data_IF_304505387024
#
_entry.id   IF_304505387024
#
_cell.length_a   1.000
_cell.length_b   1.000
_cell.length_c   1.000
_cell.angle_alpha   90.00
_cell.angle_beta   90.00
_cell.angle_gamma   90.00
#
_symmetry.space_group_name_H-M   'P 1'
#
loop_
_entity.id
_entity.type
_entity.pdbx_description
1 polymer ?
#
# COMPACT_ATOMS: atom_id res chain seq x y z
N UNK A 1 11.65 22.12 5.77
CA UNK A 1 11.03 20.91 6.40
C UNK A 1 9.39 20.97 6.64
N UNK A 2 8.70 20.13 6.07
CA UNK A 2 7.32 19.92 6.66
C UNK A 2 7.72 18.54 7.55
N UNK A 3 6.73 19.05 8.65
CA UNK A 3 5.53 17.66 9.60
C UNK A 3 4.74 17.64 9.58
N UNK A 4 3.81 16.53 9.26
CA UNK A 4 2.67 16.37 8.91
C UNK A 4 2.01 15.13 10.16
N UNK A 5 1.39 15.89 10.90
CA UNK A 5 0.32 14.60 11.93
C UNK A 5 -0.85 14.96 11.56
N UNK A 6 -1.05 13.80 10.56
CA UNK A 6 -2.83 13.28 10.59
C UNK A 6 -3.55 12.87 11.96
N UNK A 7 -4.46 13.17 12.87
CA UNK A 7 -5.07 13.05 13.87
C UNK A 7 -6.48 13.40 13.81
N UNK A 8 -6.75 11.98 14.77
CA UNK A 8 -8.59 12.14 14.64
C UNK A 8 -9.09 11.56 15.97
N UNK A 9 -9.86 12.09 16.66
CA UNK A 9 -9.82 11.86 18.32
C UNK A 9 -8.58 12.12 19.08
N UNK A 10 -7.93 12.96 19.21
CA UNK A 10 -6.32 13.07 19.80
C UNK A 10 -6.67 12.98 21.25
N UNK A 11 -5.41 12.78 21.98
CA UNK A 11 -5.13 12.87 23.25
C UNK A 11 -4.32 13.86 23.72
N UNK A 12 -4.08 13.85 24.95
CA UNK A 12 -2.49 15.10 25.02
C UNK A 12 -1.11 14.87 24.16
N UNK A 13 -0.94 13.39 24.08
CA UNK A 13 0.05 13.29 22.93
C UNK A 13 0.47 13.58 22.12
N UNK A 14 -0.62 14.25 21.33
CA UNK A 14 -0.82 15.36 20.32
C UNK A 14 0.01 16.36 20.54
N UNK A 15 -0.42 17.08 21.60
CA UNK A 15 -0.01 17.96 21.74
C UNK A 15 1.86 18.06 22.55
N UNK A 16 2.16 16.63 23.72
CA UNK A 16 3.16 16.88 23.37
C UNK A 16 4.30 16.57 22.22
N UNK A 17 4.09 16.10 21.07
CA UNK A 17 4.44 15.51 20.01
C UNK A 17 4.67 16.61 19.16
N UNK A 18 3.69 17.87 19.10
CA UNK A 18 3.91 19.02 18.72
C UNK A 18 5.29 19.97 19.40
N UNK A 19 4.95 20.17 20.96
CA UNK A 19 5.93 20.91 21.34
C UNK A 19 6.86 20.20 21.56
N UNK A 20 7.56 18.72 21.30
CA UNK A 20 8.72 18.53 21.56
C UNK A 20 9.13 18.25 19.82
N UNK A 21 8.40 18.58 19.14
CA UNK A 21 8.83 18.93 17.64
C UNK A 21 9.10 20.11 17.42
N UNK A 22 8.55 21.21 18.00
CA UNK A 22 8.37 22.70 18.28
C UNK A 22 10.05 23.20 18.89
N UNK A 23 10.16 22.60 19.89
CA UNK A 23 11.43 22.79 20.60
C UNK A 23 12.90 22.11 20.12
N UNK A 24 12.39 21.29 19.71
CA UNK A 24 13.92 20.93 19.04
C UNK A 24 14.26 20.46 17.63
N UNK A 25 13.15 21.02 17.12
CA UNK A 25 13.24 21.05 15.57
C UNK A 25 12.79 22.71 14.51
N UNK A 26 13.21 23.63 15.21
CA UNK A 26 13.18 25.13 15.17
C UNK A 26 13.06 25.66 13.84
N UNK A 27 13.30 24.70 12.87
CA UNK A 27 12.70 25.17 11.59
C UNK A 27 11.69 24.26 10.70
N UNK A 28 11.12 23.67 11.81
CA UNK A 28 9.74 22.65 10.96
C UNK A 28 8.75 23.71 11.12
N UNK A 29 8.27 23.65 9.48
CA UNK A 29 6.68 23.46 9.86
C UNK A 29 5.55 22.84 10.07
N UNK A 30 4.86 22.61 11.13
CA UNK A 30 4.15 21.63 11.46
C UNK A 30 3.05 21.63 10.92
N UNK A 31 2.50 20.71 10.81
CA UNK A 31 1.01 21.07 10.25
C UNK A 31 0.03 19.53 10.74
N UNK A 32 -0.67 20.06 11.41
CA UNK A 32 -1.53 19.39 11.84
C UNK A 32 -3.03 19.14 11.14
N UNK A 33 -3.45 18.06 10.93
CA UNK A 33 -4.85 17.74 10.30
C UNK A 33 -5.59 16.59 10.85
N UNK A 34 -6.44 18.09 11.36
CA UNK A 34 -8.20 17.33 12.26
C UNK A 34 -8.84 16.81 10.94
N UNK A 35 -8.85 15.17 10.91
CA UNK A 35 -9.67 14.15 10.11
C UNK A 35 -10.66 14.70 10.61
N UNK A 36 -11.94 15.81 11.30
CA UNK A 36 -12.87 15.68 11.36
C UNK A 36 -13.46 15.11 13.11
N UNK A 37 -12.91 15.76 13.79
CA UNK A 37 -12.49 15.05 15.18
C UNK A 37 -13.97 16.26 15.78
N UNK A 38 -14.79 15.22 16.76
CA UNK A 38 -15.90 16.07 17.50
C UNK A 38 -15.75 17.26 18.07
N UNK A 39 -16.07 17.68 18.88
CA UNK A 39 -15.89 19.37 19.63
C UNK A 39 -15.40 18.84 20.74
N UNK A 40 -15.38 17.92 21.09
CA UNK A 40 -15.05 17.87 22.60
C UNK A 40 -13.08 17.64 22.38
N UNK A 41 -12.30 17.60 21.52
CA UNK A 41 -11.34 17.26 21.04
C UNK A 41 -10.75 18.89 20.66
N UNK A 42 -11.60 20.16 20.53
CA UNK A 42 -10.96 21.26 19.77
C UNK A 42 -9.88 21.72 20.63
N UNK A 43 -10.16 21.67 21.88
CA UNK A 43 -8.58 22.02 23.00
C UNK A 43 -6.91 21.33 22.55
N UNK A 44 -7.53 20.37 22.05
CA UNK A 44 -5.92 19.97 22.14
C UNK A 44 -5.42 20.39 20.58
N UNK A 45 -6.60 20.54 19.77
CA UNK A 45 -6.26 21.13 18.30
C UNK A 45 -5.64 22.90 18.54
N UNK A 46 -6.00 23.42 19.51
CA UNK A 46 -6.55 25.08 19.63
C UNK A 46 -5.20 25.21 20.51
N UNK A 47 -4.51 24.24 21.43
CA UNK A 47 -3.68 24.25 22.14
C UNK A 47 -2.22 23.88 21.26
N UNK A 48 -2.27 22.89 20.21
CA UNK A 48 -1.54 22.70 18.63
C UNK A 48 -1.19 23.71 18.00
N UNK A 49 -1.81 24.64 17.95
CA UNK A 49 -1.45 25.98 17.48
C UNK A 49 -0.74 26.74 17.96
N UNK A 50 -1.39 26.92 19.17
CA UNK A 50 -0.07 27.81 20.70
C UNK A 50 1.10 27.47 20.06
N UNK A 51 1.67 26.12 20.27
CA UNK A 51 2.67 25.82 19.71
C UNK A 51 3.16 25.55 18.48
N UNK A 52 2.84 26.46 17.75
CA UNK A 52 3.39 26.98 16.35
C UNK A 52 2.97 26.02 15.51
N UNK A 53 1.65 24.86 15.53
CA UNK A 53 1.70 24.39 14.16
C UNK A 53 0.19 25.02 13.36
N UNK A 54 0.41 24.85 11.99
CA UNK A 54 -0.94 24.80 11.54
C UNK A 54 -1.76 24.23 11.40
N UNK A 55 -3.09 24.50 11.78
CA UNK A 55 -4.29 23.26 11.71
C UNK A 55 -5.22 23.27 10.62
N UNK A 56 -5.15 22.05 10.12
CA UNK A 56 -6.27 21.88 8.85
C UNK A 56 -7.28 20.97 9.56
N UNK A 57 -8.23 21.54 8.93
CA UNK A 57 -9.72 21.10 9.87
C UNK A 57 -10.86 20.02 8.42
N UNK A 58 -11.02 18.73 8.36
CA UNK A 58 -12.47 18.32 8.08
C UNK A 58 -13.47 18.54 8.58
N UNK A 59 -14.42 18.53 8.29
CA UNK A 59 -15.65 18.67 9.02
C UNK A 59 -16.76 17.09 8.98
N UNK A 60 -15.96 16.43 8.35
CA UNK A 60 -16.05 15.30 8.93
C UNK A 60 -15.49 14.11 8.60
N UNK A 61 -14.89 12.64 9.33
CA UNK A 61 -13.84 12.11 9.34
C UNK A 61 -13.54 11.71 7.70
N UNK A 62 -12.28 12.02 7.28
CA UNK A 62 -12.09 11.69 5.66
C UNK A 62 -11.65 9.86 5.67
N UNK A 63 -10.54 9.91 6.66
CA UNK A 63 -9.59 8.96 6.71
C UNK A 63 -8.35 9.37 6.69
N UNK A 64 -7.02 8.64 7.65
CA UNK A 64 -5.70 8.96 7.26
C UNK A 64 -5.35 9.21 5.91
N UNK A 65 -5.70 8.87 4.95
CA UNK A 65 -4.93 8.92 3.75
C UNK A 65 -5.81 10.60 2.63
N UNK A 66 -6.66 10.68 3.05
CA UNK A 66 -7.32 11.96 2.97
C UNK A 66 -6.83 12.87 3.59
N UNK A 67 -6.60 12.92 5.15
CA UNK A 67 -5.65 13.97 5.86
C UNK A 67 -4.23 13.91 5.23
N UNK A 68 -3.79 13.33 4.90
CA UNK A 68 -2.22 13.19 4.38
C UNK A 68 -2.56 14.17 2.80
N UNK A 69 -3.29 13.50 2.04
CA UNK A 69 -3.33 14.45 0.35
C UNK A 69 -3.83 16.13 0.67
N UNK A 70 -4.70 16.22 2.13
CA UNK A 70 -5.10 17.60 2.48
C UNK A 70 -3.61 18.35 2.69
N UNK A 71 -2.97 18.21 3.62
CA UNK A 71 -1.62 18.83 4.01
C UNK A 71 -0.77 18.42 3.11
N UNK A 72 -0.46 17.56 2.05
CA UNK A 72 0.14 17.76 0.92
C UNK A 72 0.10 18.88 -0.10
N UNK A 73 -1.41 18.73 -0.55
CA UNK A 73 -2.16 19.82 -1.16
C UNK A 73 -2.04 21.22 -0.36
N UNK A 74 -2.07 21.34 0.53
CA UNK A 74 -2.12 22.87 1.56
C UNK A 74 -0.14 22.91 1.40
N UNK A 75 0.87 21.97 1.67
CA UNK A 75 2.28 22.17 1.15
C UNK A 75 2.49 22.25 -0.19
N UNK A 76 2.00 22.16 -1.52
CA UNK A 76 2.44 22.45 -2.69
C UNK A 76 1.92 23.84 -2.67
N UNK A 77 0.88 24.23 -2.39
CA UNK A 77 0.07 25.61 -2.54
C UNK A 77 1.05 26.65 -2.02
N UNK A 78 2.06 26.20 -0.47
CA UNK A 78 3.32 26.87 -0.05
C UNK A 78 3.68 27.12 -0.93
N UNK A 79 4.48 26.09 -0.99
CA UNK A 79 5.83 25.90 -2.58
C UNK A 79 5.66 26.83 -3.19
N UNK A 80 4.38 26.48 -3.78
CA UNK A 80 4.71 27.10 -5.29
C UNK A 80 4.53 29.00 -4.99
N UNK A 81 3.71 29.02 -4.13
CA UNK A 81 3.40 30.55 -4.23
C UNK A 81 4.41 31.35 -3.41
N UNK A 82 5.02 30.82 -2.79
CA UNK A 82 6.53 30.97 -2.20
C UNK A 82 8.10 30.83 -3.08
N UNK A 83 7.84 30.32 -4.21
CA UNK A 83 9.04 29.86 -5.12
C UNK A 83 9.94 29.15 -4.29
N UNK A 84 9.56 28.11 -3.45
CA UNK A 84 10.74 27.55 -2.50
C UNK A 84 11.07 26.55 -3.51
N UNK A 85 12.11 26.01 -3.26
CA UNK A 85 13.06 25.00 -3.81
C UNK A 85 12.66 23.98 -2.89
N UNK A 86 12.73 22.66 -3.36
CA UNK A 86 12.58 21.01 -2.81
C UNK A 86 12.73 21.51 -1.31
N UNK A 87 11.37 20.78 -0.74
CA UNK A 87 11.75 21.02 0.63
C UNK A 87 11.33 19.20 0.66
N UNK A 88 12.18 18.80 2.22
CA UNK A 88 11.99 17.49 2.97
C UNK A 88 10.61 17.43 3.72
N UNK A 89 9.54 16.37 3.18
CA UNK A 89 8.33 16.42 3.66
C UNK A 89 8.23 15.13 4.88
N UNK A 90 8.02 15.18 5.96
CA UNK A 90 8.38 13.91 7.45
C UNK A 90 6.86 13.73 7.82
N UNK A 91 6.09 12.64 7.74
CA UNK A 91 4.63 12.00 8.36
C UNK A 91 5.13 11.30 9.51
N UNK A 92 4.43 11.60 11.06
CA UNK A 92 4.27 11.40 11.85
C UNK A 92 3.02 11.05 12.13
N UNK A 93 2.84 9.95 13.19
CA UNK A 93 2.02 9.83 13.87
C UNK A 93 1.77 10.50 15.10
N UNK A 94 0.25 10.94 15.94
CA UNK A 94 -0.26 11.45 16.49
C UNK A 94 -0.05 11.41 18.08
N UNK A 95 0.33 9.71 18.32
CA UNK A 95 0.12 9.34 19.15
C UNK A 95 2.04 8.84 20.14
N UNK A 96 2.88 9.83 19.23
CA UNK A 96 3.69 10.37 20.50
C UNK A 96 4.86 8.83 19.96
N UNK A 97 4.80 7.49 19.23
CA UNK A 97 5.62 6.63 19.06
C UNK A 97 6.87 7.03 18.77
N UNK A 98 6.94 7.86 17.68
CA UNK A 98 7.61 8.56 17.28
C UNK A 98 9.37 9.72 17.44
N UNK A 99 10.08 8.71 18.24
CA UNK A 99 11.58 9.69 18.84
C UNK A 99 11.28 11.05 17.75
N UNK A 100 12.21 11.97 18.24
CA UNK A 100 12.70 13.54 17.73
C UNK A 100 14.16 12.55 16.99
N UNK A 101 14.61 11.85 17.66
CA UNK A 101 15.96 11.72 16.83
C UNK A 101 15.51 10.16 15.54
N UNK A 102 14.98 9.50 15.42
CA UNK A 102 13.98 9.20 14.47
C UNK A 102 13.34 9.82 13.35
N UNK A 103 13.00 10.51 13.45
CA UNK A 103 11.72 12.30 12.68
C UNK A 103 13.21 12.75 11.98
N UNK A 104 14.40 13.03 12.82
CA UNK A 104 15.72 13.98 12.02
C UNK A 104 16.27 12.46 11.13
N UNK A 105 16.63 11.73 11.64
CA UNK A 105 17.06 10.53 10.88
C UNK A 105 16.38 10.49 9.54
N UNK A 106 15.03 10.36 9.53
CA UNK A 106 14.25 10.28 8.19
C UNK A 106 14.28 11.62 7.09
N UNK A 107 14.13 12.77 8.00
CA UNK A 107 14.67 14.12 7.86
C UNK A 107 15.45 14.17 7.05
N UNK A 108 16.85 13.67 7.25
CA UNK A 108 18.37 13.78 6.48
C UNK A 108 18.39 12.92 5.45
N UNK A 109 17.77 11.88 5.78
CA UNK A 109 17.80 10.71 4.53
C UNK A 109 16.62 11.14 3.48
N UNK A 110 15.74 11.90 3.43
CA UNK A 110 15.50 12.16 2.65
C UNK A 110 15.74 13.65 1.83
N UNK A 111 16.48 14.32 2.74
CA UNK A 111 17.39 15.21 2.35
C UNK A 111 18.62 15.00 1.00
N UNK A 112 18.91 13.87 1.63
CA UNK A 112 20.23 13.23 0.95
C UNK A 112 19.54 12.24 -0.50
N UNK A 113 18.13 12.03 -1.13
CA UNK A 113 17.39 10.96 -1.70
C UNK A 113 16.37 11.67 -1.74
N UNK A 114 16.13 13.21 -2.43
CA UNK A 114 14.93 13.62 -2.80
C UNK A 114 14.15 12.80 -3.64
N UNK A 115 14.43 12.12 -4.41
CA UNK A 115 13.77 11.30 -5.49
C UNK A 115 13.32 10.24 -4.99
N UNK A 116 13.46 9.51 -3.25
CA UNK A 116 12.86 8.33 -2.51
C UNK A 116 11.95 8.83 -1.75
N UNK A 117 10.93 7.22 -1.52
CA UNK A 117 10.27 7.12 -0.67
C UNK A 117 11.01 6.76 0.59
N UNK A 118 11.53 7.11 1.66
CA UNK A 118 12.25 7.20 2.93
C UNK A 118 11.37 6.53 3.68
N UNK A 119 11.48 5.24 4.56
CA UNK A 119 10.66 4.48 5.83
C UNK A 119 11.29 4.33 6.47
N UNK A 120 10.64 5.11 7.53
CA UNK A 120 11.44 4.70 9.18
C UNK A 120 10.89 3.15 9.56
N UNK A 121 11.85 2.50 9.17
CA UNK A 121 11.63 1.07 10.00
C UNK A 121 11.40 0.44 10.65
N UNK A 122 11.35 0.20 11.88
CA UNK A 122 10.95 -0.13 13.06
C UNK A 122 11.80 -1.19 13.28
N UNK A 123 12.78 -1.33 13.80
CA UNK A 123 13.86 -2.21 14.12
C UNK A 123 13.08 -3.33 15.23
N UNK A 124 12.57 -4.31 14.76
CA UNK A 124 11.50 -5.47 15.34
C UNK A 124 12.60 -6.16 16.39
N UNK A 125 13.57 -5.79 16.83
CA UNK A 125 14.52 -5.95 18.02
C UNK A 125 13.81 -5.78 19.21
N UNK A 126 13.80 -6.80 20.73
CA UNK A 126 12.97 -6.72 21.52
C UNK A 126 11.99 -6.89 21.80
N UNK A 127 10.60 -6.41 22.98
CA UNK A 127 9.69 -6.79 23.77
C UNK A 127 8.57 -6.66 22.31
N UNK A 128 8.05 -7.16 21.36
CA UNK A 128 7.08 -6.52 20.45
C UNK A 128 6.19 -7.75 20.49
N UNK A 129 4.64 -7.66 20.86
CA UNK A 129 3.91 -8.24 20.66
C UNK A 129 3.42 -8.94 19.24
N UNK A 130 3.67 -10.54 19.55
CA UNK A 130 3.77 -11.63 18.84
C UNK A 130 3.15 -12.09 17.74
N UNK A 131 1.63 -10.95 17.73
CA UNK A 131 0.39 -10.28 16.97
C UNK A 131 0.87 -10.09 15.93
N UNK A 132 1.45 -8.17 16.33
CA UNK A 132 1.97 -7.58 15.38
C UNK A 132 3.04 -7.81 14.74
N UNK A 133 4.58 -8.59 15.34
CA UNK A 133 5.82 -9.13 14.65
C UNK A 133 4.88 -10.20 13.44
N UNK A 134 3.95 -10.83 13.73
CA UNK A 134 3.26 -11.97 12.66
C UNK A 134 3.11 -11.01 11.38
N UNK A 135 1.98 -10.33 12.09
CA UNK A 135 1.10 -9.56 10.70
C UNK A 135 2.13 -8.78 9.99
N UNK A 136 2.82 -8.28 10.90
CA UNK A 136 4.06 -7.59 9.62
C UNK A 136 5.08 -7.96 8.41
N UNK A 137 5.47 -9.50 9.33
CA UNK A 137 5.89 -10.59 8.54
C UNK A 137 5.26 -10.93 7.47
N UNK A 138 4.04 -11.54 7.38
CA UNK A 138 2.96 -11.96 6.67
C UNK A 138 2.84 -10.75 5.79
N UNK A 139 2.61 -9.51 6.22
CA UNK A 139 2.66 -8.54 4.83
C UNK A 139 3.89 -8.30 3.76
N UNK A 140 4.70 -7.69 5.01
CA UNK A 140 6.19 -7.05 4.08
C UNK A 140 6.63 -9.08 3.09
N UNK A 141 6.59 -10.01 4.09
CA UNK A 141 6.78 -11.08 2.42
C UNK A 141 5.99 -11.37 1.64
N UNK A 142 4.48 -11.00 1.54
CA UNK A 142 3.35 -11.18 0.50
C UNK A 142 3.94 -9.81 -0.39
N UNK A 143 4.40 -8.85 0.31
CA UNK A 143 4.71 -7.54 -0.86
C UNK A 143 6.10 -7.68 -1.54
N UNK A 144 6.97 -8.18 -0.81
CA UNK A 144 8.40 -8.62 -1.45
C UNK A 144 7.82 -9.58 -2.48
N UNK A 145 7.16 -10.78 -2.23
CA UNK A 145 6.94 -11.17 -3.20
C UNK A 145 6.53 -10.56 -4.53
N UNK A 146 4.96 -10.38 -4.39
CA UNK A 146 3.94 -8.92 -5.35
C UNK A 146 5.47 -8.21 -6.30
N UNK A 147 5.59 -7.44 -5.30
CA UNK A 147 6.50 -5.88 -6.00
C UNK A 147 7.52 -6.31 -6.52
N UNK A 148 8.82 -7.63 -5.60
CA UNK A 148 9.71 -7.53 -6.00
C UNK A 148 10.62 -6.78 -5.23
N UNK A 149 10.15 -5.90 -4.01
CA UNK A 149 10.38 -4.59 -3.30
C UNK A 149 11.37 -5.41 -2.10
N UNK A 150 11.77 -5.00 -1.24
CA UNK A 150 12.31 -5.47 0.22
C UNK A 150 11.95 -4.17 1.19
N UNK A 151 11.03 -4.26 1.77
CA UNK A 151 10.31 -3.39 2.54
C UNK A 151 9.98 -4.43 4.03
N UNK A 152 10.77 -4.10 4.87
CA UNK A 152 10.49 -4.58 6.51
C UNK A 152 9.33 -4.06 7.18
N UNK A 153 8.82 -2.95 6.99
CA UNK A 153 8.01 -2.31 7.66
C UNK A 153 6.58 -1.82 6.78
N UNK A 154 6.21 -2.32 6.39
CA UNK A 154 5.26 -2.09 5.54
C UNK A 154 4.21 -1.26 6.09
N UNK A 155 3.86 -1.10 7.53
CA UNK A 155 2.94 -0.24 8.10
C UNK A 155 3.58 0.96 9.03
N UNK A 156 4.51 0.99 8.24
CA UNK A 156 4.95 2.51 9.39
C UNK A 156 4.85 4.10 9.03
N UNK A 157 4.17 4.51 9.94
CA UNK A 157 3.16 6.37 9.73
C UNK A 157 4.82 7.11 9.45
N UNK A 158 5.82 6.57 9.94
CA UNK A 158 7.09 8.25 9.76
C UNK A 158 7.19 7.86 8.77
N UNK A 159 7.04 8.85 7.74
CA UNK A 159 7.55 8.48 6.16
C UNK A 159 8.22 9.62 5.23
N UNK A 160 9.61 9.75 5.07
CA UNK A 160 10.03 10.98 4.64
C UNK A 160 10.17 10.90 2.85
N UNK A 161 9.56 12.14 2.08
CA UNK A 161 9.28 12.51 0.76
C UNK A 161 9.84 13.61 0.39
N UNK A 162 10.27 14.42 -0.68
CA UNK A 162 10.27 15.52 -1.19
C UNK A 162 9.37 15.83 -1.67
N UNK A 163 8.73 17.24 -1.46
CA UNK A 163 8.08 17.89 -2.02
C UNK A 163 7.87 17.67 -3.62
N UNK A 164 8.49 17.25 -4.32
CA UNK A 164 8.66 17.44 -5.92
C UNK A 164 8.10 15.91 -5.83
N UNK A 165 7.55 14.97 -5.06
CA UNK A 165 6.35 13.94 -5.31
C UNK A 165 5.59 13.82 -5.23
N UNK A 166 4.69 15.37 -4.47
CA UNK A 166 3.09 15.85 -3.86
C UNK A 166 2.75 15.38 -5.00
N UNK A 167 2.84 15.93 -6.53
CA UNK A 167 1.42 15.74 -7.70
C UNK A 167 1.59 14.50 -7.75
N UNK A 168 2.30 13.28 -7.39
CA UNK A 168 2.10 11.87 -7.55
C UNK A 168 1.57 11.52 -6.44
N UNK A 169 1.78 11.86 -4.86
CA UNK A 169 1.42 11.53 -3.74
C UNK A 169 -0.43 11.84 -3.80
N UNK A 170 -0.87 12.71 -4.08
CA UNK A 170 -2.17 13.61 -4.32
C UNK A 170 -3.14 12.46 -5.59
N UNK A 171 -2.69 11.98 -6.61
CA UNK A 171 -2.88 11.08 -7.33
C UNK A 171 -3.16 9.59 -7.26
N UNK A 172 -2.49 9.28 -6.28
CA UNK A 172 -2.65 8.08 -5.63
C UNK A 172 -3.88 7.58 -4.81
N UNK A 173 -4.86 6.23 -5.01
CA UNK A 173 -5.39 5.66 -4.73
C UNK A 173 -5.71 5.96 -3.05
N UNK A 174 -6.40 6.11 -2.49
CA UNK A 174 -7.43 5.39 -1.30
C UNK A 174 -7.20 6.75 -0.09
N UNK A 175 -7.98 6.83 0.77
CA UNK A 175 -8.07 7.57 1.48
C UNK A 175 -8.09 7.24 3.06
N UNK A 176 -8.36 5.68 3.62
CA UNK A 176 -7.97 5.55 4.68
C UNK A 176 -6.06 5.15 5.01
N UNK A 177 -6.19 3.92 6.01
CA UNK A 177 -4.55 3.49 6.24
C UNK A 177 -4.58 2.69 5.07
N UNK A 178 -5.09 2.24 3.98
CA UNK A 178 -4.78 1.31 2.96
C UNK A 178 -4.17 2.41 1.98
N UNK A 179 -4.20 3.89 2.01
CA UNK A 179 -3.62 4.80 1.30
C UNK A 179 -1.82 4.89 1.19
N UNK A 180 -1.68 4.32 2.19
CA UNK A 180 0.19 4.38 2.98
C UNK A 180 0.58 3.12 2.07
N UNK A 181 -0.20 2.29 2.18
CA UNK A 181 -0.22 0.47 1.58
C UNK A 181 0.12 0.92 -0.37
N UNK A 182 -0.66 1.43 -0.56
CA UNK A 182 -0.97 1.81 -1.74
C UNK A 182 0.66 2.87 -2.40
N UNK A 183 0.70 3.59 -1.68
CA UNK A 183 2.03 4.38 -1.95
C UNK A 183 3.29 3.08 -2.11
N UNK A 184 3.51 2.10 -1.34
CA UNK A 184 4.67 1.55 -1.61
C UNK A 184 4.50 0.56 -3.01
N UNK A 185 3.29 0.31 -3.12
CA UNK A 185 2.65 -0.65 -4.34
C UNK A 185 3.47 -0.01 -5.68
N UNK A 186 3.13 1.70 -5.57
CA UNK A 186 3.19 2.59 -6.78
C UNK A 186 4.16 2.75 -7.11
N UNK A 187 4.72 3.24 -6.15
CA UNK A 187 6.35 3.84 -5.92
C UNK A 187 7.51 3.04 -7.26
N UNK A 188 7.48 1.71 -7.12
CA UNK A 188 8.31 1.04 -8.55
C UNK A 188 7.82 1.88 -9.44
N UNK A 189 6.58 1.71 -9.62
CA UNK A 189 5.76 1.87 -11.18
C UNK A 189 6.01 3.30 -11.44
N UNK A 190 6.02 4.31 -10.66
CA UNK A 190 5.98 5.62 -10.92
C UNK A 190 7.87 5.69 -10.65
N UNK A 191 8.78 5.01 -10.89
CA UNK A 191 9.94 5.44 -10.73
C UNK A 191 10.90 5.92 -9.31
N UNK A 192 9.74 6.05 -8.32
CA UNK A 192 10.59 6.07 -6.42
C UNK A 192 11.07 4.82 -6.24
N UNK A 193 12.54 5.51 -5.66
CA UNK A 193 12.93 4.20 -4.81
C UNK A 193 12.93 4.04 -3.73
N UNK A 194 12.25 2.97 -2.86
CA UNK A 194 11.91 2.89 -1.61
C UNK A 194 13.27 2.80 -0.93
N UNK A 195 14.08 3.50 0.64
CA UNK A 195 14.85 3.13 1.10
C UNK A 195 14.22 3.20 2.72
N UNK A 196 15.12 2.38 3.29
CA UNK A 196 14.82 2.55 5.07
C UNK A 196 15.62 2.84 6.21
N UNK A 197 15.01 3.37 6.74
CA UNK A 197 16.09 4.34 7.66
C UNK A 197 15.14 2.92 9.03
N UNK A 198 16.45 2.53 10.16
CA UNK A 198 16.22 1.94 10.74
C UNK A 198 15.79 3.07 12.45
N UNK A 199 14.43 2.60 13.19
CA UNK A 199 14.28 3.51 13.97
C UNK A 199 13.56 2.70 15.12
N UNK A 200 13.68 3.34 16.28
CA UNK A 200 13.07 2.66 17.83
C UNK A 200 12.02 2.77 18.10
N UNK A 201 11.57 1.44 18.33
CA UNK A 201 10.17 0.89 18.47
C UNK A 201 9.89 1.49 19.85
N UNK A 202 8.54 2.40 19.98
CA UNK A 202 8.25 3.01 21.09
C UNK A 202 7.15 2.22 21.41
N UNK A 203 6.33 1.39 22.03
CA UNK A 203 5.45 0.61 22.56
C UNK A 203 5.16 1.64 23.68
N UNK A 204 2.98 2.77 23.65
CA UNK A 204 2.41 3.61 24.72
C UNK A 204 1.45 2.13 24.49
N UNK A 205 1.26 1.62 25.90
CA UNK A 205 -0.03 1.41 26.50
C UNK A 205 -0.60 0.23 25.43
N UNK A 206 0.13 -1.11 25.14
CA UNK A 206 -0.38 -1.88 24.41
C UNK A 206 -0.75 -1.15 22.88
N UNK A 207 -0.27 -0.26 22.73
CA UNK A 207 -1.21 -0.15 21.26
C UNK A 207 -2.78 0.39 21.29
N UNK A 208 -3.15 1.01 22.48
CA UNK A 208 -4.48 1.12 22.79
C UNK A 208 -5.14 2.05 21.81
N UNK A 209 -4.26 3.47 22.01
CA UNK A 209 -4.76 4.48 21.27
C UNK A 209 -4.53 4.55 19.51
N UNK A 210 -4.52 3.19 19.15
CA UNK A 210 -4.63 3.44 17.63
C UNK A 210 -5.96 3.01 17.28
N UNK A 211 -6.59 4.01 16.59
CA UNK A 211 -8.22 3.96 16.18
C UNK A 211 -7.72 2.81 14.79
N UNK A 212 -7.22 2.21 14.67
CA UNK A 212 -6.72 0.60 13.25
C UNK A 212 -8.03 -0.10 13.89
N UNK A 213 -8.96 -0.07 13.25
CA UNK A 213 -9.80 -1.84 13.49
C UNK A 213 -9.57 -3.17 12.92
N UNK A 214 -8.85 -3.91 13.67
CA UNK A 214 -8.25 -5.22 12.97
C UNK A 214 -8.03 -5.61 12.35
N UNK A 215 -9.91 -6.27 11.86
CA UNK A 215 -10.21 -6.82 11.04
C UNK A 215 -10.65 -5.74 9.51
N UNK A 216 -11.14 -5.07 9.55
CA UNK A 216 -11.95 -3.96 8.62
C UNK A 216 -10.84 -3.40 7.89
N UNK A 217 -9.84 -2.96 8.86
CA UNK A 217 -8.67 -1.91 8.40
C UNK A 217 -7.66 -3.20 7.64
N UNK A 218 -7.42 -4.03 7.71
CA UNK A 218 -6.59 -5.32 6.96
C UNK A 218 -7.44 -5.84 5.90
N UNK A 219 -8.66 -5.78 5.97
CA UNK A 219 -9.03 -6.24 4.86
C UNK A 219 -8.81 -5.04 3.43
N UNK A 220 -9.18 -3.99 4.06
CA UNK A 220 -8.80 -2.57 3.08
C UNK A 220 -7.41 -2.62 2.53
N UNK A 221 -5.98 -3.39 3.18
CA UNK A 221 -4.79 -2.82 3.23
C UNK A 221 -4.79 -4.51 1.94
N UNK A 222 -5.32 -5.16 2.24
CA UNK A 222 -5.35 -6.47 1.29
C UNK A 222 -6.40 -6.95 0.33
N UNK A 223 -7.32 -5.59 0.12
CA UNK A 223 -8.31 -5.23 -0.94
C UNK A 223 -7.61 -5.53 -2.38
N UNK A 224 -6.62 -4.56 -2.80
CA UNK A 224 -5.85 -5.34 -3.34
C UNK A 224 -5.84 -7.03 -4.36
N UNK A 225 -5.16 -7.23 -3.40
CA UNK A 225 -5.03 -8.81 -3.69
C UNK A 225 -6.41 -9.99 -3.34
N UNK A 226 -7.25 -9.35 -2.50
CA UNK A 226 -8.68 -9.98 -2.47
C UNK A 226 -9.83 -9.81 -3.44
N UNK A 227 -9.64 -8.55 -4.40
CA UNK A 227 -10.21 -8.24 -5.32
C UNK A 227 -9.53 -8.96 -6.95
N UNK A 228 -7.87 -9.27 -6.74
CA UNK A 228 -7.93 -10.31 -8.03
C UNK A 228 -7.57 -11.59 -7.75
N UNK A 229 -8.02 -12.11 -6.40
CA UNK A 229 -8.10 -13.44 -5.97
C UNK A 229 -9.90 -13.35 -6.56
N UNK A 230 -10.53 -12.71 -6.14
CA UNK A 230 -12.40 -12.65 -6.56
C UNK A 230 -12.25 -12.52 -7.82
N UNK A 231 -11.94 -12.20 -8.60
CA UNK A 231 -11.53 -11.60 -10.35
C UNK A 231 -11.07 -13.26 -10.72
N UNK A 232 -10.23 -14.04 -10.22
CA UNK A 232 -9.79 -15.28 -10.52
C UNK A 232 -11.10 -16.35 -9.84
N UNK A 233 -11.53 -16.46 -9.25
CA UNK A 233 -12.45 -17.44 -9.15
C UNK A 233 -13.69 -17.08 -10.05
N UNK A 234 -14.24 -16.04 -10.00
CA UNK A 234 -15.10 -15.52 -11.05
C UNK A 234 -15.07 -16.01 -12.39
N UNK A 235 -13.40 -15.85 -12.70
CA UNK A 235 -13.14 -16.40 -14.70
C UNK A 235 -13.12 -17.86 -14.27
N UNK A 236 -12.77 -18.46 -12.99
CA UNK A 236 -12.87 -19.99 -13.01
C UNK A 236 -14.62 -20.54 -13.16
N UNK A 237 -15.37 -19.98 -12.62
CA UNK A 237 -16.73 -20.08 -12.91
C UNK A 237 -17.41 -19.85 -14.04
N UNK A 238 -16.80 -18.69 -14.66
CA UNK A 238 -17.19 -18.41 -15.99
C UNK A 238 -16.59 -19.75 -16.85
N UNK A 239 -15.08 -20.24 -16.54
CA UNK A 239 -14.45 -21.06 -17.57
C UNK A 239 -15.27 -22.49 -17.49
N UNK A 240 -15.82 -23.06 -16.36
CA UNK A 240 -16.67 -24.20 -15.99
C UNK A 240 -17.96 -24.02 -16.33
N UNK A 241 -18.57 -23.18 -16.43
CA UNK A 241 -20.24 -22.84 -16.87
C UNK A 241 -20.01 -22.66 -18.62
N UNK A 242 -18.78 -21.75 -19.49
CA UNK A 242 -18.67 -22.36 -20.56
C UNK A 242 -18.34 -23.45 -21.17
N UNK A 243 -17.58 -24.08 -20.48
CA UNK A 243 -16.79 -25.40 -21.05
C UNK A 243 -18.49 -26.12 -20.72
N UNK A 244 -19.25 -26.42 -19.91
CA UNK A 244 -20.61 -27.19 -20.17
C UNK A 244 -21.71 -26.69 -20.82
N UNK A 245 -21.70 -25.27 -21.23
CA UNK A 245 -22.45 -24.96 -22.64
C UNK A 245 -21.98 -25.29 -23.71
N UNK A 246 -20.77 -24.87 -24.10
CA UNK A 246 -20.36 -25.00 -25.39
C UNK A 246 -19.69 -26.87 -25.35
N UNK A 247 -20.13 -27.52 -24.70
CA UNK A 247 -19.75 -29.05 -25.04
C UNK A 247 -21.39 -29.34 -25.11
N UNK A 248 -22.36 -28.86 -24.45
CA UNK A 248 -23.89 -29.19 -25.01
C UNK A 248 -24.40 -29.16 -26.26
N UNK A 249 -23.71 -27.95 -26.39
CA UNK A 249 -23.87 -27.21 -28.06
C UNK A 249 -23.20 -28.02 -29.42
N UNK A 250 -21.74 -28.22 -29.16
CA UNK A 250 -20.65 -28.47 -30.14
C UNK A 250 -20.75 -30.14 -30.49
N UNK A 251 -20.93 -30.70 -29.07
CA UNK A 251 -20.32 -32.30 -28.81
C UNK A 251 -19.09 -32.04 -28.91
N UNK A 252 -17.98 -31.19 -29.51
CA UNK A 252 -16.32 -31.30 -29.50
C UNK A 252 -15.81 -31.05 -28.19
N UNK A 253 -15.09 -32.06 -27.46
CA UNK A 253 -14.60 -31.43 -26.47
C UNK A 253 -13.88 -30.48 -26.37
N UNK A 254 -12.74 -30.58 -27.47
CA UNK A 254 -10.91 -29.74 -27.56
C UNK A 254 -11.84 -28.44 -27.77
N UNK A 255 -12.50 -27.68 -28.75
CA UNK A 255 -13.49 -27.15 -29.42
C UNK A 255 -13.69 -26.34 -27.81
N UNK A 256 -14.87 -26.95 -27.16
CA UNK A 256 -15.25 -26.28 -26.13
C UNK A 256 -14.33 -25.68 -24.90
N UNK A 257 -13.26 -26.63 -24.73
CA UNK A 257 -12.26 -26.27 -23.93
C UNK A 257 -11.65 -24.98 -24.25
N UNK A 258 -10.94 -25.02 -25.44
CA UNK A 258 -10.29 -23.86 -26.07
C UNK A 258 -11.30 -22.62 -26.16
N UNK A 259 -12.17 -22.59 -26.29
CA UNK A 259 -13.49 -21.56 -26.56
C UNK A 259 -13.45 -21.16 -24.54
N UNK A 260 -14.19 -21.84 -24.12
CA UNK A 260 -14.26 -21.97 -22.55
C UNK A 260 -13.06 -20.94 -21.98
N UNK A 261 -12.05 -21.44 -22.21
CA UNK A 261 -10.32 -21.17 -21.59
C UNK A 261 -10.36 -19.16 -22.45
N UNK A 262 -10.24 -19.09 -23.78
CA UNK A 262 -10.28 -18.10 -24.23
C UNK A 262 -11.43 -17.09 -23.87
N UNK A 263 -12.85 -17.11 -23.70
CA UNK A 263 -13.70 -16.53 -22.56
C UNK A 263 -13.10 -16.40 -21.24
N UNK A 264 -13.09 -17.03 -20.54
CA UNK A 264 -12.89 -16.95 -19.16
C UNK A 264 -11.28 -15.99 -19.45
N UNK A 265 -10.32 -15.98 -19.90
CA UNK A 265 -9.31 -15.16 -19.95
C UNK A 265 -10.06 -13.72 -20.66
N UNK A 266 -10.30 -13.73 -21.46
CA UNK A 266 -10.74 -12.45 -21.41
C UNK A 266 -11.43 -11.36 -20.92
N UNK A 267 -12.84 -12.36 -20.01
CA UNK A 267 -12.88 -11.88 -18.93
C UNK A 267 -12.22 -11.57 -17.89
N UNK A 268 -11.24 -12.24 -17.70
CA UNK A 268 -10.51 -11.77 -16.07
C UNK A 268 -9.47 -10.71 -16.41
N UNK A 269 -8.99 -10.52 -17.86
CA UNK A 269 -7.73 -9.41 -18.43
C UNK A 269 -8.98 -8.13 -18.10
N UNK A 270 -10.20 -8.08 -18.50
CA UNK A 270 -11.01 -6.99 -18.49
C UNK A 270 -11.36 -6.63 -17.11
N UNK A 271 -11.39 -7.69 -16.13
CA UNK A 271 -11.86 -7.59 -14.59
C UNK A 271 -10.57 -7.04 -13.89
N UNK A 272 -9.57 -7.40 -14.65
CA UNK A 272 -8.22 -7.50 -13.20
C UNK A 272 -7.53 -5.58 -14.12
N UNK A 273 -8.12 -5.22 -15.11
CA UNK A 273 -7.97 -3.85 -16.15
C UNK A 273 -8.73 -2.95 -14.83
N UNK A 274 -10.34 -3.24 -15.06
CA UNK A 274 -10.99 -2.33 -14.07
C UNK A 274 -11.44 -2.18 -12.84
N UNK A 275 -11.02 -3.67 -12.09
CA UNK A 275 -11.47 -3.56 -10.86
C UNK A 275 -9.98 -3.65 -9.85
N UNK A 276 -8.69 -4.26 -10.39
CA UNK A 276 -7.98 -4.43 -9.88
C UNK A 276 -6.48 -3.30 -9.92
N UNK A 277 -6.38 -3.13 -11.69
CA UNK A 277 -4.55 -2.69 -11.70
C UNK A 277 -5.10 -1.08 -12.25
N UNK A 278 -5.98 -1.17 -12.84
CA UNK A 278 -6.16 0.22 -13.79
C UNK A 278 -5.10 0.99 -14.44
N UNK A 279 -5.13 0.02 -15.62
CA UNK A 279 -4.00 0.38 -16.53
C UNK A 279 -3.80 1.78 -16.83
N UNK A 280 -2.66 2.23 -17.46
CA UNK A 280 -2.15 3.39 -17.86
C UNK A 280 -1.46 3.20 -19.70
N UNK A 281 -1.82 2.38 -19.64
CA UNK A 281 -1.88 1.51 -21.02
C UNK A 281 -2.82 1.54 -21.76
N UNK A 282 -3.03 1.17 -22.70
CA UNK A 282 -4.47 1.10 -23.91
C UNK A 282 -4.55 -0.18 -23.84
N UNK A 283 -5.89 -0.56 -23.57
CA UNK A 283 -6.27 -1.98 -23.21
C UNK A 283 -5.83 -3.14 -24.66
N UNK A 284 -5.51 -2.78 -25.53
CA UNK A 284 -5.29 -3.38 -26.41
C UNK A 284 -4.17 -4.48 -26.29
N UNK A 285 -2.90 -2.96 -26.18
CA UNK A 285 -1.81 -3.80 -25.39
C UNK A 285 -1.79 -4.86 -24.13
N UNK A 286 -2.50 -4.23 -23.27
CA UNK A 286 -2.32 -4.85 -21.86
C UNK A 286 -3.25 -6.35 -22.29
N UNK A 287 -4.21 -6.70 -23.16
CA UNK A 287 -4.96 -7.71 -23.17
C UNK A 287 -3.73 -8.65 -24.09
N UNK A 288 -2.97 -8.23 -24.94
CA UNK A 288 -1.94 -8.81 -25.59
C UNK A 288 -0.82 -9.42 -25.12
N UNK A 289 -0.43 -8.90 -23.81
CA UNK A 289 0.46 -8.33 -22.59
C UNK A 289 -0.05 -10.08 -22.04
N UNK A 290 -1.32 -10.07 -21.81
CA UNK A 290 -2.36 -10.54 -20.75
C UNK A 290 -2.23 -11.92 -21.77
N UNK A 291 -2.75 -12.07 -22.85
CA UNK A 291 -2.88 -13.54 -23.34
C UNK A 291 -1.31 -14.61 -23.52
N UNK A 292 -0.61 -13.67 -23.51
CA UNK A 292 0.72 -13.94 -24.32
C UNK A 292 1.51 -14.69 -22.37
N UNK A 293 0.78 -13.98 -21.04
CA UNK A 293 1.66 -14.14 -19.99
C UNK A 293 0.25 -15.67 -19.74
N UNK A 294 -0.72 -15.56 -20.27
CA UNK A 294 -1.60 -17.22 -20.24
C UNK A 294 -1.25 -17.84 -20.77
N UNK A 295 -0.55 -18.33 -21.43
CA UNK A 295 -0.05 -19.11 -22.51
C UNK A 295 1.42 -19.50 -21.73
N UNK A 296 2.18 -18.90 -21.11
CA UNK A 296 3.13 -19.05 -20.20
C UNK A 296 2.93 -19.67 -19.22
N UNK A 297 1.83 -19.28 -18.60
CA UNK A 297 1.43 -19.50 -16.93
C UNK A 297 0.98 -21.23 -17.41
N UNK A 298 0.41 -21.46 -18.50
CA UNK A 298 -0.16 -22.81 -19.12
C UNK A 298 1.18 -23.76 -19.19
N UNK A 299 2.33 -23.62 -19.46
CA UNK A 299 3.20 -24.24 -19.83
C UNK A 299 3.88 -24.51 -18.19
N UNK A 300 4.22 -23.78 -17.79
CA UNK A 300 4.87 -23.94 -16.31
C UNK A 300 3.92 -24.46 -15.59
N UNK A 301 2.60 -24.50 -15.45
CA UNK A 301 1.71 -25.10 -14.46
C UNK A 301 2.01 -26.56 -15.19
N UNK A 302 2.16 -27.06 -15.96
CA UNK A 302 2.87 -28.33 -16.72
C UNK A 302 3.93 -28.90 -16.61
N UNK A 303 4.54 -28.52 -16.59
CA UNK A 303 6.29 -28.96 -16.17
C UNK A 303 6.35 -28.59 -14.49
N UNK A 304 6.07 -27.64 -13.73
CA UNK A 304 6.30 -27.58 -12.27
C UNK A 304 5.60 -28.47 -11.75
N UNK A 305 4.34 -29.09 -12.28
CA UNK A 305 3.22 -29.82 -11.31
C UNK A 305 4.01 -31.22 -12.09
N UNK A 306 4.77 -31.88 -13.51
CA UNK A 306 5.06 -33.06 -13.71
C UNK A 306 6.21 -33.15 -12.85
N UNK A 307 7.35 -32.34 -12.70
CA UNK A 307 8.27 -32.12 -11.66
C UNK A 307 8.31 -32.70 -10.01
N UNK A 308 6.87 -31.80 -9.74
CA UNK A 308 6.73 -31.99 -8.61
C UNK A 308 6.55 -33.37 -8.28
N UNK A 309 5.76 -33.76 -8.91
CA UNK A 309 5.43 -35.54 -9.32
C UNK A 309 6.57 -36.45 -8.62
N UNK A 310 6.99 -35.97 -9.82
CA UNK A 310 8.43 -36.63 -10.03
C UNK A 310 9.19 -37.01 -8.73
N UNK A 311 9.26 -35.99 -8.18
CA UNK A 311 10.28 -35.74 -7.18
C UNK A 311 9.37 -36.49 -5.40
N UNK A 312 8.65 -36.94 -5.79
CA UNK A 312 7.50 -38.32 -5.11
C UNK A 312 6.78 -36.86 -4.39
N UNK A 313 6.41 -35.77 -4.75
CA UNK A 313 5.20 -35.27 -3.77
C UNK A 313 3.58 -35.51 -4.03
N UNK A 314 2.52 -35.95 -3.66
CA UNK A 314 1.40 -36.41 -3.94
C UNK A 314 0.75 -35.42 -4.95
N UNK A 315 0.53 -35.82 -6.03
CA UNK A 315 -0.41 -35.27 -7.01
C UNK A 315 -1.08 -33.97 -6.40
N UNK A 316 -1.78 -34.42 -5.45
CA UNK A 316 -2.96 -33.56 -4.51
C UNK A 316 -1.66 -32.25 -4.21
N UNK A 317 -0.89 -32.66 -3.16
CA UNK A 317 -0.20 -31.24 -2.67
C UNK A 317 0.80 -30.74 -3.55
N UNK A 318 1.26 -31.38 -5.40
CA UNK A 318 2.05 -30.88 -6.40
C UNK A 318 1.14 -29.93 -6.80
N UNK A 319 0.04 -30.06 -7.16
CA UNK A 319 -1.20 -29.00 -7.55
C UNK A 319 -1.43 -28.07 -6.63
N UNK A 320 -1.79 -27.84 -5.20
CA UNK A 320 -1.93 -26.85 -4.35
C UNK A 320 -0.93 -25.72 -4.59
N UNK A 321 0.69 -26.74 -4.28
CA UNK A 321 1.76 -26.14 -4.57
C UNK A 321 1.80 -24.67 -5.93
N UNK A 322 1.79 -25.58 -6.93
CA UNK A 322 2.09 -25.14 -8.48
C UNK A 322 0.86 -24.47 -8.32
N UNK A 323 -0.31 -23.99 -8.07
CA UNK A 323 -1.17 -23.46 -8.19
C UNK A 323 -0.74 -22.36 -7.48
N UNK A 324 -0.81 -22.05 -6.57
CA UNK A 324 -0.40 -20.97 -5.29
C UNK A 324 0.70 -20.26 -6.03
N UNK A 325 1.94 -21.06 -6.27
CA UNK A 325 2.90 -20.39 -7.12
C UNK A 325 2.61 -19.36 -8.27
N UNK A 326 1.96 -20.14 -9.16
CA UNK A 326 1.57 -19.68 -10.35
C UNK A 326 0.86 -18.31 -9.95
N UNK A 327 0.02 -18.60 -9.17
CA UNK A 327 -1.47 -17.52 -9.02
C UNK A 327 -0.73 -16.46 -8.26
N UNK A 328 0.78 -16.42 -7.72
CA UNK A 328 1.21 -15.52 -7.04
C UNK A 328 2.23 -14.35 -8.48
N UNK A 329 2.83 -15.30 -9.15
CA UNK A 329 4.22 -15.32 -10.31
C UNK A 329 2.51 -14.03 -11.22
N UNK A 330 1.74 -14.74 -11.50
CA UNK A 330 0.42 -14.16 -12.56
C UNK A 330 0.43 -12.77 -11.84
N UNK A 331 0.00 -12.60 -10.40
CA UNK A 331 -0.30 -11.29 -10.06
C UNK A 331 0.70 -10.40 -10.04
N UNK A 332 1.93 -10.47 -10.19
CA UNK A 332 3.67 -10.06 -10.20
C UNK A 332 3.47 -9.50 -11.28
N UNK A 333 3.15 -10.54 -12.59
CA UNK A 333 3.23 -10.46 -13.77
C UNK A 333 2.59 -9.37 -14.30
N UNK A 334 1.39 -9.27 -14.17
CA UNK A 334 0.28 -8.33 -14.15
C UNK A 334 0.29 -6.77 -13.52
N UNK A 335 1.20 -7.00 -12.50
CA UNK A 335 1.09 -5.45 -11.79
C UNK A 335 1.98 -4.79 -12.25
N UNK A 336 3.44 -5.61 -12.92
CA UNK A 336 4.24 -5.02 -12.87
C UNK A 336 4.59 -5.11 -15.16
N UNK A 337 3.94 -5.51 -15.29
CA UNK A 337 4.21 -5.67 -16.89
C UNK A 337 2.97 -5.66 -17.52
N UNK A 338 1.89 -6.38 -17.58
CA UNK A 338 0.82 -6.71 -18.25
C UNK A 338 0.25 -5.33 -18.56
N UNK A 339 -0.25 -4.69 -16.69
CA UNK A 339 -1.00 -3.34 -16.39
C UNK A 339 -0.15 -2.33 -15.80
N UNK A 340 0.98 -2.86 -16.33
CA UNK A 340 2.03 -1.07 -15.94
C UNK A 340 2.13 0.01 -17.02
#
# INVERSE_FOLDING_TARGET
MYIIIPAYEPDTRLIQVVQDITLKLLKSRIIVVNDGSGPRYNDYYDETALFGATVLKHPINKGKGAALKTAFAYIQEEVVSQHLSAQPIVTVDSDGQHLIKDIVRVVKATEENPSHLILGARAFVGKVPARSRFGNKVTAGLFRLVTGQKVTDTQTGLRGMSTDLIPWLLNLDGNRFEYEFNMLLEAKKSGHQISEVPIETVYLEENKSSHFRPIRDSIRIYSPFLKFSGTAVLASVIDATALFVLFALTKNLLLSVVLARVISASSQCLLNANVVFNPTSSLFRSSVRYFMLVLVLLACNYFLLSSLVAIGLGLVLAKLVTETLLFLVSYRVQHNVVFA
#
